data_IF_887661234047
#
_entry.id   IF_887661234047
#
_cell.length_a   1.000
_cell.length_b   1.000
_cell.length_c   1.000
_cell.angle_alpha   90.00
_cell.angle_beta   90.00
_cell.angle_gamma   90.00
#
_symmetry.space_group_name_H-M   'P 1'
#
loop_
_entity.id
_entity.type
_entity.pdbx_description
1 polymer ?
#
# COMPACT_ATOMS: atom_id res chain seq x y z
N UNK A 1 42.34 -1.66 -5.04
CA UNK A 1 41.25 -0.80 -5.43
C UNK A 1 39.61 -1.40 -4.83
N UNK A 2 39.06 -0.64 -3.87
CA UNK A 2 38.12 -0.74 -3.08
C UNK A 2 36.80 0.29 -4.17
N UNK A 3 35.81 -0.90 -4.72
CA UNK A 3 34.74 -0.21 -5.35
C UNK A 3 33.31 -0.31 -4.51
N UNK A 4 32.77 0.87 -4.84
CA UNK A 4 31.43 0.58 -3.93
C UNK A 4 30.05 1.06 -4.87
N UNK A 5 29.22 0.14 -4.56
CA UNK A 5 27.61 0.69 -5.38
C UNK A 5 26.70 1.44 -4.21
N UNK A 6 26.62 2.79 -4.14
CA UNK A 6 26.28 3.92 -3.15
C UNK A 6 24.35 3.60 -3.88
N UNK A 7 23.38 3.39 -3.16
CA UNK A 7 22.23 3.30 -3.21
C UNK A 7 21.50 4.98 -3.05
N UNK A 8 21.43 5.53 -4.46
CA UNK A 8 20.82 6.65 -4.48
C UNK A 8 19.38 6.97 -5.12
N UNK A 9 18.71 7.24 -3.95
CA UNK A 9 17.17 7.42 -4.71
C UNK A 9 16.35 6.25 -4.30
N UNK A 10 16.09 5.48 -3.38
CA UNK A 10 15.42 4.22 -2.13
C UNK A 10 14.21 5.13 -2.06
N UNK A 11 13.07 4.31 -3.14
CA UNK A 11 11.72 3.90 -2.95
C UNK A 11 11.73 3.73 -1.55
N UNK A 12 10.76 4.24 -0.62
CA UNK A 12 10.56 4.01 0.98
C UNK A 12 9.25 3.38 1.18
N UNK A 13 9.07 1.77 1.14
CA UNK A 13 8.38 0.71 0.93
C UNK A 13 8.42 -0.17 2.71
N UNK A 14 7.46 0.47 3.39
CA UNK A 14 7.71 -0.01 4.63
C UNK A 14 6.58 -1.22 4.65
N UNK A 15 7.01 -1.91 5.39
CA UNK A 15 6.21 -3.43 6.26
C UNK A 15 6.59 -3.50 7.52
N UNK A 16 4.95 -3.99 8.15
CA UNK A 16 5.72 -4.59 9.62
C UNK A 16 4.57 -5.62 9.56
N UNK A 17 4.52 -6.82 10.38
CA UNK A 17 3.90 -7.81 11.07
C UNK A 17 3.54 -7.35 12.33
N UNK A 18 2.57 -7.19 12.34
CA UNK A 18 2.09 -7.01 14.01
C UNK A 18 1.21 -8.20 14.51
N UNK A 19 0.93 -7.86 15.75
CA UNK A 19 0.45 -8.60 17.07
C UNK A 19 -0.87 -8.10 17.41
N UNK A 20 -1.76 -7.44 16.23
CA UNK A 20 -3.36 -7.05 16.30
C UNK A 20 -3.87 -8.04 16.11
N UNK A 21 -4.87 -8.32 16.84
CA UNK A 21 -5.69 -9.46 16.60
C UNK A 21 -7.04 -9.01 16.53
N UNK A 22 -7.47 -8.90 15.42
CA UNK A 22 -8.61 -8.58 15.62
C UNK A 22 -10.20 -9.58 16.27
N UNK A 23 -10.96 -8.27 16.68
CA UNK A 23 -12.17 -9.50 17.41
C UNK A 23 -13.05 -9.78 15.98
N UNK A 24 -13.96 -10.97 16.39
CA UNK A 24 -15.03 -11.39 15.55
C UNK A 24 -16.42 -10.41 14.93
N UNK A 25 -16.10 -9.22 16.25
CA UNK A 25 -17.11 -8.51 15.46
C UNK A 25 -16.04 -7.54 14.42
N UNK A 26 -15.28 -7.26 14.52
CA UNK A 26 -14.48 -6.31 13.87
C UNK A 26 -13.94 -7.43 12.35
N UNK A 27 -13.56 -8.42 12.81
CA UNK A 27 -13.90 -9.14 11.28
C UNK A 27 -15.46 -9.19 10.35
N UNK A 28 -16.37 -9.14 11.10
CA UNK A 28 -17.60 -9.12 10.71
C UNK A 28 -17.92 -8.16 10.11
N UNK A 29 -17.59 -6.83 10.62
CA UNK A 29 -18.03 -5.88 9.81
C UNK A 29 -17.15 -5.42 8.24
N UNK A 30 -15.77 -6.01 8.44
CA UNK A 30 -15.04 -6.20 7.61
C UNK A 30 -15.51 -7.05 6.04
N UNK A 31 -16.34 -8.10 6.70
CA UNK A 31 -16.32 -9.22 5.64
C UNK A 31 -18.34 -9.01 5.38
N UNK A 32 -18.93 -8.78 5.96
CA UNK A 32 -20.47 -8.75 5.56
C UNK A 32 -20.96 -7.08 5.17
N UNK A 33 -19.82 -6.57 4.82
CA UNK A 33 -20.41 -4.85 3.66
C UNK A 33 -20.80 -5.14 2.63
N UNK A 34 -21.57 -4.63 2.04
CA UNK A 34 -21.85 -4.01 0.44
C UNK A 34 -20.54 -4.12 -0.52
N UNK A 35 -20.62 -5.24 -1.26
CA UNK A 35 -19.48 -5.02 -2.11
C UNK A 35 -19.54 -5.06 -3.21
N UNK A 36 -18.95 -4.59 -5.02
CA UNK A 36 -19.02 -4.71 -5.92
C UNK A 36 -17.64 -5.58 -6.87
N UNK A 37 -18.12 -6.07 -7.84
CA UNK A 37 -16.70 -6.53 -8.57
C UNK A 37 -16.20 -5.52 -8.84
N UNK A 38 -14.63 -5.35 -8.83
CA UNK A 38 -14.00 -4.29 -9.36
C UNK A 38 -14.29 -4.28 -10.99
N UNK A 39 -13.81 -3.11 -11.01
CA UNK A 39 -13.62 -2.71 -12.43
C UNK A 39 -13.06 -3.59 -13.49
N UNK A 40 -11.92 -4.36 -12.94
CA UNK A 40 -10.72 -5.44 -13.30
C UNK A 40 -11.73 -7.14 -13.55
N UNK A 41 -11.35 -7.30 -15.14
CA UNK A 41 -12.06 -8.78 -15.17
C UNK A 41 -11.31 -9.77 -14.23
N UNK A 42 -10.64 -9.56 -13.54
CA UNK A 42 -10.08 -10.75 -12.24
C UNK A 42 -10.44 -11.13 -10.96
N UNK A 43 -11.84 -10.53 -11.22
CA UNK A 43 -12.66 -11.41 -10.28
C UNK A 43 -12.78 -11.09 -8.84
N UNK A 44 -12.04 -9.77 -8.10
CA UNK A 44 -11.90 -9.57 -7.01
C UNK A 44 -13.02 -8.85 -6.96
N UNK A 45 -13.97 -8.65 -5.14
CA UNK A 45 -14.87 -7.69 -4.87
C UNK A 45 -14.35 -7.01 -3.93
N UNK A 46 -14.89 -5.42 -3.78
CA UNK A 46 -14.48 -4.56 -3.29
C UNK A 46 -15.58 -3.98 -2.77
N UNK A 47 -15.20 -3.16 -1.64
CA UNK A 47 -16.42 -2.47 -0.58
C UNK A 47 -17.11 -1.29 -1.73
N UNK A 48 -18.55 -1.17 -1.37
CA UNK A 48 -19.17 -0.19 -1.85
C UNK A 48 -18.46 1.46 -1.46
N UNK A 49 -18.55 1.27 -0.09
CA UNK A 49 -18.21 2.26 1.28
C UNK A 49 -16.41 2.49 0.63
N UNK A 50 -16.40 3.45 0.39
CA UNK A 50 -14.74 3.88 0.83
C UNK A 50 -14.39 4.87 2.28
N UNK A 51 -14.94 4.38 2.96
CA UNK A 51 -15.15 5.18 4.26
C UNK A 51 -15.29 3.51 5.29
N UNK A 52 -14.89 2.46 5.31
CA UNK A 52 -15.07 1.24 6.78
C UNK A 52 -14.46 1.44 7.55
N UNK A 53 -13.45 2.34 7.54
CA UNK A 53 -12.67 2.51 9.30
C UNK A 53 -13.28 3.88 9.71
N UNK A 54 -14.60 4.22 8.99
CA UNK A 54 -15.61 5.30 10.10
C UNK A 54 -16.95 4.56 10.70
N UNK A 55 -17.08 3.20 10.60
CA UNK A 55 -17.67 2.13 11.46
C UNK A 55 -17.10 2.51 12.97
N UNK A 56 -17.99 2.48 13.83
CA UNK A 56 -17.78 2.94 15.05
C UNK A 56 -16.89 1.18 16.13
N UNK A 57 -17.15 -0.07 15.29
CA UNK A 57 -16.72 -0.96 15.70
C UNK A 57 -15.31 -1.33 15.67
N UNK A 58 -14.62 -0.97 14.45
CA UNK A 58 -13.60 -0.92 13.71
C UNK A 58 -12.31 0.38 14.57
N UNK A 59 -12.97 1.09 15.39
CA UNK A 59 -12.35 2.32 15.68
C UNK A 59 -11.02 1.89 16.61
N UNK A 60 -10.74 0.71 17.04
CA UNK A 60 -9.76 -0.23 17.47
C UNK A 60 -8.37 -0.52 16.42
N UNK A 61 -9.25 -1.21 15.18
CA UNK A 61 -8.26 -1.49 14.16
C UNK A 61 -7.60 0.09 13.65
N UNK A 62 -8.68 1.19 13.39
CA UNK A 62 -8.06 2.66 13.02
C UNK A 62 -7.05 2.74 13.54
N UNK A 63 -7.46 2.64 15.01
CA UNK A 63 -5.79 3.84 15.66
C UNK A 63 -4.79 2.36 15.39
N UNK A 64 -4.80 1.44 15.61
CA UNK A 64 -3.74 0.70 15.64
C UNK A 64 -3.20 1.00 14.07
N UNK A 65 -3.95 0.92 12.94
CA UNK A 65 -3.19 1.19 11.66
C UNK A 65 -2.77 2.53 11.49
N UNK A 66 -3.39 3.57 11.97
CA UNK A 66 -2.80 4.77 12.15
C UNK A 66 -1.87 5.00 12.92
N UNK A 67 -1.65 4.46 14.27
CA UNK A 67 -0.62 4.41 14.78
C UNK A 67 0.96 3.94 13.78
N UNK A 68 0.68 2.55 13.01
CA UNK A 68 1.63 2.12 12.46
C UNK A 68 2.15 3.05 11.43
N UNK A 69 1.34 3.63 10.71
CA UNK A 69 1.55 4.68 9.70
C UNK A 69 1.63 5.89 10.22
N UNK A 70 1.86 6.46 11.45
CA UNK A 70 2.21 7.98 11.91
C UNK A 70 3.96 7.55 11.95
N UNK A 71 4.03 6.39 12.90
CA UNK A 71 5.44 5.48 13.11
C UNK A 71 6.38 5.71 11.88
N UNK A 72 5.78 5.19 11.18
CA UNK A 72 6.39 5.23 9.63
C UNK A 72 6.72 6.59 9.11
N UNK A 73 5.78 7.56 9.00
CA UNK A 73 5.76 8.81 8.83
C UNK A 73 6.93 9.65 9.82
N UNK A 74 6.60 9.66 10.80
CA UNK A 74 7.46 10.37 11.93
C UNK A 74 9.45 10.31 12.23
N UNK A 75 9.27 8.82 11.99
CA UNK A 75 9.81 7.78 12.92
C UNK A 75 11.13 7.13 11.69
N UNK A 76 10.64 6.79 10.61
CA UNK A 76 11.54 6.31 9.56
C UNK A 76 11.64 7.39 8.28
N UNK A 77 10.60 7.86 7.89
CA UNK A 77 10.71 8.68 6.90
C UNK A 77 11.00 10.14 7.75
N UNK A 78 11.35 10.56 8.91
CA UNK A 78 11.85 11.65 8.97
C UNK A 78 10.68 13.03 8.68
N UNK A 79 9.01 13.20 8.32
CA UNK A 79 8.68 13.88 7.72
C UNK A 79 7.89 14.48 9.01
N UNK A 80 7.48 15.99 9.35
CA UNK A 80 7.32 16.59 10.40
C UNK A 80 5.53 17.14 10.12
N UNK A 81 5.09 17.23 8.48
CA UNK A 81 4.22 16.83 8.27
C UNK A 81 3.10 16.39 8.69
N UNK A 82 1.38 16.67 8.64
CA UNK A 82 0.36 15.72 9.28
C UNK A 82 -0.56 15.31 7.90
N UNK A 83 -0.65 13.71 8.05
CA UNK A 83 -1.52 13.25 7.23
C UNK A 83 -2.92 13.06 7.66
N UNK A 84 -4.15 12.73 6.81
CA UNK A 84 -5.20 12.48 7.22
C UNK A 84 -5.73 11.36 6.49
N UNK A 85 -6.38 10.47 6.95
CA UNK A 85 -7.05 9.35 6.33
C UNK A 85 -8.08 9.87 5.30
N UNK A 86 -7.59 9.58 3.75
CA UNK A 86 -8.96 10.06 3.07
C UNK A 86 -9.88 8.96 2.53
N UNK A 87 -9.36 7.43 2.62
CA UNK A 87 -10.15 6.42 2.21
C UNK A 87 -10.02 5.71 2.68
N UNK A 88 -10.81 4.70 3.18
CA UNK A 88 -10.44 3.08 3.50
C UNK A 88 -11.36 2.08 2.76
N UNK A 89 -11.28 1.34 2.57
CA UNK A 89 -11.73 0.11 1.30
C UNK A 89 -11.29 -1.29 2.09
N UNK A 90 -11.99 -2.31 1.70
CA UNK A 90 -12.09 -3.83 1.68
C UNK A 90 -12.25 -4.40 0.12
N UNK A 91 -11.11 -4.77 0.39
CA UNK A 91 -10.78 -5.90 -0.88
C UNK A 91 -10.71 -7.71 -0.58
N UNK A 92 -11.79 -8.12 -1.18
CA UNK A 92 -11.47 -9.94 -1.29
C UNK A 92 -11.38 -10.77 -2.66
N UNK A 93 -9.97 -11.28 -2.25
CA UNK A 93 -10.05 -12.33 -3.57
C UNK A 93 -9.75 -13.47 -3.07
N UNK A 94 -10.74 -14.45 -4.26
CA UNK A 94 -11.14 -15.71 -3.72
C UNK A 94 -9.56 -16.40 -4.65
N UNK A 95 -9.70 -17.63 -4.16
CA UNK A 95 -9.05 -18.46 -5.34
C UNK A 95 -8.44 -18.23 -6.62
N UNK A 96 -7.27 -17.64 -7.43
CA UNK A 96 -7.45 -17.40 -8.53
C UNK A 96 -7.89 -16.00 -8.45
N UNK A 97 -8.22 -15.04 -8.14
CA UNK A 97 -8.33 -13.89 -8.12
C UNK A 97 -7.05 -12.67 -7.73
N UNK A 98 -6.68 -11.43 -8.50
CA UNK A 98 -5.80 -10.83 -8.84
C UNK A 98 -6.46 -9.43 -8.70
N UNK A 99 -5.54 -8.58 -8.13
CA UNK A 99 -5.90 -6.90 -8.47
C UNK A 99 -4.88 -6.47 -9.79
N UNK A 100 -5.71 -5.81 -10.67
CA UNK A 100 -5.00 -5.23 -11.82
C UNK A 100 -3.79 -4.62 -11.26
N UNK A 101 -2.59 -3.85 -12.32
CA UNK A 101 -1.63 -2.83 -11.61
C UNK A 101 -2.26 -1.52 -11.66
N UNK A 102 -2.18 -0.72 -11.15
CA UNK A 102 -2.65 0.58 -10.84
C UNK A 102 -1.71 1.69 -10.16
N UNK A 103 -2.20 2.80 -9.80
CA UNK A 103 -1.67 3.65 -8.38
C UNK A 103 -3.33 4.06 -8.31
N UNK A 104 -2.99 5.46 -6.88
CA UNK A 104 -3.96 5.68 -5.93
C UNK A 104 -4.05 7.69 -6.58
N UNK A 105 -4.61 8.08 -7.45
CA UNK A 105 -4.10 9.49 -7.86
C UNK A 105 -4.84 9.72 -6.39
N UNK A 106 -4.29 11.41 -6.20
CA UNK A 106 -4.28 12.21 -5.11
C UNK A 106 -4.62 11.73 -3.78
N UNK A 107 -3.46 10.51 -3.75
CA UNK A 107 -2.60 10.36 -2.38
C UNK A 107 -1.42 10.27 -2.60
N UNK A 108 -0.80 11.00 -1.52
CA UNK A 108 0.39 10.67 -0.72
C UNK A 108 0.84 9.67 -0.64
N UNK A 109 0.62 8.63 0.16
CA UNK A 109 1.12 7.38 0.92
C UNK A 109 -0.51 6.16 0.79
N UNK A 110 -0.48 5.20 0.36
CA UNK A 110 -1.05 3.91 0.80
C UNK A 110 -0.83 3.07 1.47
N UNK A 111 -1.89 2.54 2.12
CA UNK A 111 -1.49 1.38 3.28
C UNK A 111 -2.40 0.12 3.17
N UNK A 112 -1.96 -1.08 3.04
CA UNK A 112 -2.81 -2.37 3.14
C UNK A 112 -2.32 -2.99 4.44
N UNK A 113 -3.62 -3.21 4.86
CA UNK A 113 -3.44 -4.12 6.31
C UNK A 113 -3.99 -5.45 5.98
N UNK A 114 -3.07 -6.36 5.97
CA UNK A 114 -3.81 -7.86 5.08
C UNK A 114 -4.69 -8.62 6.78
N UNK A 115 -5.90 -8.40 6.49
CA UNK A 115 -6.43 -9.16 7.57
C UNK A 115 -6.59 -10.26 7.59
N UNK A 116 -6.49 -10.98 5.92
CA UNK A 116 -6.44 -12.68 5.80
C UNK A 116 -5.54 -12.64 4.87
N UNK A 117 -4.78 -13.13 4.70
CA UNK A 117 -4.06 -13.55 3.59
C UNK A 117 -2.71 -15.03 3.78
N UNK A 118 -2.77 -15.61 2.90
CA UNK A 118 -1.63 -17.07 2.98
C UNK A 118 -0.92 -16.98 1.53
N UNK A 119 -1.37 -16.29 0.87
CA UNK A 119 -0.58 -15.83 -0.75
C UNK A 119 -0.86 -14.50 -1.48
N UNK A 120 -0.59 -14.84 -2.78
CA UNK A 120 -0.45 -13.45 -3.40
C UNK A 120 0.15 -12.54 -2.99
N UNK A 121 0.92 -11.82 -3.03
CA UNK A 121 1.79 -11.07 -2.80
C UNK A 121 1.52 -10.16 -3.55
N UNK A 122 1.79 -9.17 -2.95
CA UNK A 122 1.81 -7.04 -3.28
C UNK A 122 3.19 -7.35 -4.32
N UNK A 123 2.88 -7.04 -5.46
CA UNK A 123 4.03 -6.70 -6.57
C UNK A 123 3.87 -5.22 -7.00
N UNK A 124 5.19 -4.55 -6.13
CA UNK A 124 5.46 -2.83 -6.51
C UNK A 124 6.28 -2.79 -8.02
N UNK A 125 5.49 -2.32 -8.69
CA UNK A 125 6.87 -1.74 -9.54
C UNK A 125 7.81 -0.86 -9.70
N UNK A 126 9.36 -0.95 -10.33
CA UNK A 126 9.75 0.54 -9.74
C UNK A 126 9.60 1.71 -10.87
N UNK A 127 9.70 2.68 -10.34
CA UNK A 127 9.86 3.62 -11.61
C UNK A 127 10.84 4.12 -12.19
N UNK A 128 11.74 3.58 -11.53
CA UNK A 128 13.06 3.05 -12.54
C UNK A 128 12.85 2.71 -14.10
N UNK A 129 12.15 1.84 -14.15
CA UNK A 129 11.94 0.76 -15.46
C UNK A 129 11.55 1.65 -16.54
N UNK A 130 10.77 3.16 -16.51
CA UNK A 130 10.92 3.86 -17.42
C UNK A 130 11.82 4.68 -17.75
N UNK A 131 12.48 4.90 -17.34
CA UNK A 131 13.86 5.71 -17.24
C UNK A 131 14.82 4.80 -18.46
N UNK A 132 15.00 3.44 -18.08
CA UNK A 132 15.55 2.28 -18.70
C UNK A 132 14.47 1.95 -19.53
N UNK A 133 13.54 1.86 -19.52
CA UNK A 133 12.67 1.52 -20.91
C UNK A 133 12.41 2.69 -21.97
N UNK A 134 12.60 3.96 -21.39
CA UNK A 134 13.01 4.70 -22.83
C UNK A 134 14.63 4.55 -23.47
N UNK A 135 15.57 3.95 -22.79
CA UNK A 135 16.83 3.44 -23.87
C UNK A 135 16.48 2.22 -24.23
N UNK A 136 15.29 1.69 -24.71
CA UNK A 136 14.81 0.51 -25.30
C UNK A 136 15.61 -0.73 -25.10
N UNK A 137 16.43 -0.95 -23.84
CA UNK A 137 17.77 -1.72 -24.11
C UNK A 137 16.71 -2.89 -23.04
N UNK A 138 17.10 -4.18 -23.48
CA UNK A 138 16.90 -5.51 -22.59
C UNK A 138 18.68 -6.22 -22.05
N UNK A 139 18.50 -5.92 -21.26
CA UNK A 139 19.54 -6.17 -20.25
C UNK A 139 19.22 -8.28 -20.04
N UNK A 140 20.63 -9.51 -20.20
CA UNK A 140 20.30 -10.61 -19.35
C UNK A 140 20.60 -10.47 -18.36
N UNK A 141 19.87 -10.22 -17.19
CA UNK A 141 20.04 -9.70 -15.45
C UNK A 141 20.54 -12.00 -15.40
N UNK A 142 21.60 -11.59 -14.77
CA UNK A 142 22.12 -13.29 -13.93
C UNK A 142 21.47 -13.27 -12.62
N UNK A 143 21.45 -12.06 -11.98
CA UNK A 143 20.72 -12.14 -10.69
C UNK A 143 20.47 -11.08 -10.59
N UNK A 144 18.72 -10.80 -10.17
CA UNK A 144 18.22 -10.01 -9.78
C UNK A 144 18.58 -9.00 -8.35
N UNK A 145 18.51 -8.08 -8.28
CA UNK A 145 19.16 -6.98 -7.22
C UNK A 145 18.17 -5.68 -7.02
N UNK A 146 18.43 -4.76 -5.91
CA UNK A 146 18.05 -3.45 -6.01
C UNK A 146 18.31 -2.17 -7.38
N UNK A 147 19.82 -2.43 -7.55
CA UNK A 147 20.30 -1.54 -8.95
C UNK A 147 19.19 -2.34 -10.37
N UNK A 148 18.86 -3.50 -10.61
CA UNK A 148 18.26 -4.32 -11.92
C UNK A 148 17.08 -4.64 -11.62
N UNK A 149 16.52 -4.75 -10.87
CA UNK A 149 14.95 -5.23 -10.62
C UNK A 149 13.97 -4.89 -11.12
N UNK A 150 12.90 -4.81 -11.88
CA UNK A 150 11.96 -3.84 -11.96
C UNK A 150 10.87 -4.00 -11.71
N UNK A 151 10.67 -5.27 -10.74
CA UNK A 151 9.78 -5.53 -9.87
C UNK A 151 10.02 -5.94 -8.51
N UNK A 152 9.31 -5.59 -7.67
CA UNK A 152 9.89 -6.39 -6.22
C UNK A 152 8.94 -6.90 -5.84
N UNK A 153 8.35 -8.00 -5.28
CA UNK A 153 7.24 -8.67 -4.48
C UNK A 153 7.45 -8.84 -3.16
N UNK A 154 6.49 -8.04 -2.20
CA UNK A 154 6.34 -8.10 -0.98
C UNK A 154 5.38 -9.10 -0.42
N UNK A 155 6.13 -10.53 -0.37
CA UNK A 155 5.38 -11.87 0.51
C UNK A 155 4.15 -11.03 1.55
N UNK A 156 3.10 -11.50 1.88
CA UNK A 156 1.95 -10.93 2.68
C UNK A 156 1.52 -12.27 3.18
N UNK A 157 1.11 -11.93 4.69
CA UNK A 157 0.57 -13.15 5.34
C UNK A 157 -0.59 -11.86 6.61
N UNK A 158 -1.80 -12.71 7.14
CA UNK A 158 -2.73 -12.21 7.91
C UNK A 158 -1.54 -11.25 8.68
N UNK A 159 -2.48 -10.81 9.41
CA UNK A 159 -2.18 -9.18 10.60
C UNK A 159 -0.45 -8.61 9.91
N UNK A 160 -0.16 -8.39 8.53
CA UNK A 160 1.15 -7.91 7.64
C UNK A 160 0.59 -6.16 7.87
N UNK A 161 1.40 -5.10 7.81
CA UNK A 161 0.81 -4.19 7.25
C UNK A 161 2.21 -3.66 5.75
N UNK A 162 1.56 -3.06 4.93
CA UNK A 162 2.55 -2.57 3.94
C UNK A 162 1.99 -0.93 3.39
N UNK A 163 3.09 -0.61 3.57
CA UNK A 163 2.76 1.23 3.14
C UNK A 163 4.05 1.90 2.17
N UNK A 164 3.58 2.60 1.40
CA UNK A 164 4.06 2.54 0.46
C UNK A 164 3.46 4.03 -0.34
N UNK A 165 4.32 4.82 -1.13
CA UNK A 165 3.70 6.20 -1.89
C UNK A 165 2.76 5.62 -2.93
N UNK A 166 1.74 6.69 -2.80
CA UNK A 166 0.67 6.25 -3.59
C UNK A 166 0.65 6.14 -4.93
N UNK A 167 1.47 6.92 -5.82
CA UNK A 167 2.37 6.86 -7.13
C UNK A 167 2.83 5.60 -7.79
N UNK A 168 3.16 5.13 -6.75
CA UNK A 168 4.14 3.63 -7.03
C UNK A 168 2.74 2.68 -7.65
N UNK A 169 2.85 2.07 -9.20
CA UNK A 169 2.29 1.06 -9.57
C UNK A 169 2.29 -0.03 -9.04
N UNK A 170 1.51 -1.02 -8.29
CA UNK A 170 1.68 -1.82 -7.91
C UNK A 170 0.08 -2.84 -8.20
N UNK A 171 0.41 -4.32 -8.17
CA UNK A 171 -0.93 -5.33 -8.31
C UNK A 171 -0.57 -6.25 -7.28
N UNK A 172 -1.99 -6.56 -6.84
CA UNK A 172 -2.23 -7.99 -5.84
C UNK A 172 -1.61 -8.86 -6.96
N UNK A 173 -0.93 -10.07 -6.80
CA UNK A 173 -0.92 -11.52 -7.67
C UNK A 173 -1.69 -11.84 -7.30
N UNK A 174 -1.91 -13.17 -7.63
CA UNK A 174 -2.99 -14.56 -7.72
C UNK A 174 -3.52 -14.57 -6.52
N UNK A 175 -4.36 -14.64 -6.05
CA UNK A 175 -4.63 -15.48 -4.71
C UNK A 175 -4.57 -17.35 -5.06
N UNK A 176 -3.50 -18.03 -4.54
CA UNK A 176 -3.33 -19.49 -4.73
C UNK A 176 -3.72 -20.05 -3.50
N UNK A 177 -4.33 -19.84 -2.61
CA UNK A 177 -5.47 -20.16 -1.51
C UNK A 177 -6.78 -20.34 -1.69
N UNK A 178 -7.12 -21.69 -0.88
CA UNK A 178 -8.48 -21.81 -1.09
C UNK A 178 -9.16 -20.94 0.01
N UNK A 179 -8.51 -20.83 0.98
CA UNK A 179 -9.00 -19.29 1.70
C UNK A 179 -9.15 -17.96 1.25
N UNK A 180 -10.28 -17.04 1.48
CA UNK A 180 -10.06 -15.96 0.60
C UNK A 180 -8.77 -15.00 0.90
N UNK A 181 -7.91 -14.35 -0.15
CA UNK A 181 -7.25 -12.79 0.86
C UNK A 181 -8.14 -11.73 1.00
N UNK A 182 -8.24 -11.22 2.25
CA UNK A 182 -9.01 -9.91 2.79
C UNK A 182 -8.22 -9.30 2.84
N UNK A 183 -8.09 -8.05 2.51
CA UNK A 183 -7.44 -6.39 2.89
C UNK A 183 -7.95 -5.27 2.89
N UNK A 184 -7.67 -4.59 4.27
CA UNK A 184 -8.41 -3.56 3.96
C UNK A 184 -7.23 -2.30 3.76
N UNK A 185 -7.71 -1.99 2.39
CA UNK A 185 -7.08 -0.25 1.93
C UNK A 185 -6.84 0.94 2.29
N UNK A 186 -5.99 1.43 2.53
CA UNK A 186 -6.28 2.97 3.45
C UNK A 186 -5.29 4.20 2.46
N UNK A 187 -5.95 5.21 2.28
CA UNK A 187 -5.44 6.74 1.39
C UNK A 187 -4.96 7.88 2.46
N UNK A 188 -3.69 8.58 2.23
CA UNK A 188 -3.86 9.15 3.32
C UNK A 188 -3.08 10.86 2.36
N UNK A 189 -3.69 11.34 2.50
CA UNK A 189 -2.99 12.74 1.90
C UNK A 189 -2.68 14.39 2.87
N UNK A 190 -1.97 15.01 2.83
CA UNK A 190 -1.15 16.40 3.45
C UNK A 190 -2.41 17.13 4.22
N UNK A 191 -2.12 17.25 5.70
CA UNK A 191 -2.99 18.67 6.09
C UNK A 191 -2.02 19.17 6.90
N UNK A 192 -2.82 20.45 7.08
CA UNK A 192 -1.96 21.58 7.50
C UNK A 192 -1.65 22.65 6.45
N UNK A 193 -0.26 23.26 7.45
CA UNK A 193 0.46 24.26 6.29
C UNK A 193 1.87 23.52 5.72
N UNK A 194 2.18 23.80 4.53
CA UNK A 194 3.38 22.82 3.99
C UNK A 194 3.81 24.22 2.75
N UNK A 195 5.19 23.75 2.79
CA UNK A 195 6.30 24.66 1.94
C UNK A 195 6.10 25.99 2.40
N UNK A 196 6.69 26.85 1.95
CA UNK A 196 7.54 28.22 2.54
C UNK A 196 7.15 29.13 1.73
N UNK A 197 6.27 30.12 2.41
CA UNK A 197 6.07 31.42 2.25
C UNK A 197 7.02 32.09 1.70
N UNK A 198 8.43 32.45 2.06
CA UNK A 198 9.46 33.40 1.42
C UNK A 198 9.69 32.44 -0.41
N UNK A 199 9.67 31.17 -0.62
CA UNK A 199 9.64 30.37 -1.50
C UNK A 199 8.30 30.71 -2.78
N UNK A 200 6.86 31.30 -2.04
CA UNK A 200 6.02 31.39 -2.92
C UNK A 200 5.34 29.90 -3.15
N UNK A 201 5.26 28.87 -2.26
CA UNK A 201 5.09 27.53 -2.57
C UNK A 201 4.08 27.17 -1.43
N UNK A 202 3.84 28.12 -0.58
CA UNK A 202 3.18 27.62 0.55
C UNK A 202 1.82 27.40 0.68
N UNK A 203 1.34 26.38 0.87
CA UNK A 203 0.09 25.37 0.50
C UNK A 203 -0.62 25.40 1.90
N UNK A 204 -1.87 25.59 2.64
CA UNK A 204 -2.64 25.36 3.89
C UNK A 204 -4.11 24.26 2.81
N UNK A 205 -3.68 23.65 3.34
CA UNK A 205 -5.36 22.25 3.71
C UNK A 205 -5.63 22.15 4.61
N UNK A 206 -7.38 22.63 4.65
CA UNK A 206 -7.71 22.43 5.65
C UNK A 206 -8.24 20.50 6.07
#
# INVERSE_FOLDING_TARGET
MTSELIPFHALPIYKESTDFVLTDEEKSVIVNGEFRKALSKQGNAISKSAEVLDDEKLVRLKTHILTVFNDYVTNHLQIENQFYLTQSWTAINHKGDAHHSHIHPNTVFSCVYYVQANSGDLQIKMPVSRIQEGYNLSYNVVQQNIFNSRTINISVRSGVIVIFPGWCEHQALPNEDDAPRIILGTNYFLTGTFGDYDNKDEITIR
#
